data_IF_867557456647
#
_entry.id   IF_867557456647
#
_cell.length_a   1.000
_cell.length_b   1.000
_cell.length_c   1.000
_cell.angle_alpha   90.00
_cell.angle_beta   90.00
_cell.angle_gamma   90.00
#
_symmetry.space_group_name_H-M   'P 1'
#
loop_
_entity.id
_entity.type
_entity.pdbx_description
1 polymer ?
#
# COMPACT_ATOMS: atom_id res chain seq x y z
N UNK A 1 -16.14 -5.05 18.87
CA UNK A 1 -14.77 -5.00 19.28
C UNK A 1 -14.79 -3.82 18.09
N UNK A 2 -14.56 -2.54 18.63
CA UNK A 2 -14.09 -1.47 18.01
C UNK A 2 -12.43 -1.18 17.38
N UNK A 3 -12.35 -1.35 16.47
CA UNK A 3 -10.43 -1.38 15.66
C UNK A 3 -10.61 0.31 15.35
N UNK A 4 -8.99 1.22 16.74
CA UNK A 4 -9.51 2.24 16.12
C UNK A 4 -8.70 3.07 14.38
N UNK A 5 -7.98 1.86 14.08
CA UNK A 5 -7.34 2.08 12.72
C UNK A 5 -8.41 2.29 11.96
N UNK A 6 -9.40 1.54 12.07
CA UNK A 6 -10.87 1.94 10.69
C UNK A 6 -11.43 3.40 11.35
N UNK A 7 -11.37 4.07 12.25
CA UNK A 7 -11.75 5.13 12.68
C UNK A 7 -10.65 6.54 11.72
N UNK A 8 -9.46 6.03 12.51
CA UNK A 8 -8.53 7.20 11.97
C UNK A 8 -8.55 7.12 10.28
N UNK A 9 -8.62 5.49 9.77
CA UNK A 9 -9.00 5.59 8.15
C UNK A 9 -10.12 6.60 7.81
N UNK A 10 -10.79 6.26 8.19
CA UNK A 10 -12.53 7.48 7.99
C UNK A 10 -11.64 9.03 8.43
N UNK A 11 -10.82 9.26 9.45
CA UNK A 11 -10.54 10.66 9.37
C UNK A 11 -9.99 11.29 8.54
N UNK A 12 -8.46 10.74 8.11
CA UNK A 12 -7.94 10.47 6.86
C UNK A 12 -8.25 10.51 5.87
N UNK A 13 -9.54 9.74 5.27
CA UNK A 13 -10.66 9.90 4.28
C UNK A 13 -11.39 11.19 3.82
N UNK A 14 -11.43 12.13 5.36
CA UNK A 14 -12.69 13.31 5.64
C UNK A 14 -11.44 14.18 4.79
N UNK A 15 -10.46 14.04 5.94
CA UNK A 15 -9.50 15.43 5.43
C UNK A 15 -9.20 15.27 3.79
N UNK A 16 -8.71 14.19 3.12
CA UNK A 16 -8.57 14.21 1.73
C UNK A 16 -9.50 14.41 1.36
N UNK A 17 -10.93 14.26 1.50
CA UNK A 17 -12.00 15.07 0.46
C UNK A 17 -11.88 16.43 0.69
N UNK A 18 -11.57 17.05 1.87
CA UNK A 18 -12.21 18.60 2.68
C UNK A 18 -10.71 19.25 1.42
N UNK A 19 -9.93 18.20 1.24
CA UNK A 19 -8.40 18.57 0.95
C UNK A 19 -8.73 18.99 -0.65
N UNK A 20 -9.73 17.79 -1.22
CA UNK A 20 -9.84 18.10 -2.98
C UNK A 20 -10.63 18.44 -3.31
N UNK A 21 -11.99 18.94 -2.00
CA UNK A 21 -13.18 19.94 -2.09
C UNK A 21 -12.01 21.90 -1.93
N UNK A 22 -11.49 21.86 -0.83
CA UNK A 22 -10.54 23.40 -1.09
C UNK A 22 -10.20 23.30 -2.61
N UNK A 23 -8.94 22.40 -3.04
CA UNK A 23 -8.20 22.46 -4.24
C UNK A 23 -8.70 22.68 -5.32
N UNK A 24 -10.28 22.29 -5.37
CA UNK A 24 -11.62 22.36 -6.32
C UNK A 24 -11.59 24.41 -6.36
N UNK A 25 -11.88 24.55 -5.21
CA UNK A 25 -11.69 26.38 -5.06
C UNK A 25 -11.36 26.72 -5.57
N UNK A 26 -9.82 26.70 -5.17
CA UNK A 26 -8.47 27.49 -5.09
C UNK A 26 -8.01 27.22 -6.93
N UNK A 27 -8.38 26.05 -7.70
CA UNK A 27 -8.16 26.74 -8.81
C UNK A 27 -9.33 27.65 -9.61
N UNK A 28 -10.28 28.63 -8.35
CA UNK A 28 -11.02 29.74 -9.29
C UNK A 28 -9.71 31.03 -8.31
N UNK A 29 -8.43 30.77 -8.55
CA UNK A 29 -7.54 31.31 -7.75
C UNK A 29 -7.71 32.35 -6.24
N UNK A 30 -8.43 31.77 -6.05
CA UNK A 30 -8.84 32.78 -3.95
C UNK A 30 -7.65 32.64 -3.38
N UNK A 31 -6.83 31.51 -3.25
CA UNK A 31 -5.50 31.63 -2.39
C UNK A 31 -4.41 30.71 -3.06
N UNK A 32 -3.26 31.60 -3.08
CA UNK A 32 -1.81 30.97 -3.88
C UNK A 32 -1.27 30.30 -2.65
N UNK A 33 -1.58 30.50 -1.50
CA UNK A 33 -0.77 30.31 -0.23
C UNK A 33 -0.37 28.85 0.07
N UNK A 34 -1.07 27.94 -0.96
CA UNK A 34 -1.08 26.33 -0.76
C UNK A 34 -1.10 25.22 -1.46
N UNK A 35 0.46 25.15 -2.05
CA UNK A 35 1.16 24.90 -2.66
C UNK A 35 1.52 23.23 -1.88
N UNK A 36 2.01 23.81 -0.73
CA UNK A 36 2.01 22.69 0.60
C UNK A 36 1.03 21.81 0.29
N UNK A 37 -0.24 21.95 0.40
CA UNK A 37 -1.49 21.33 0.37
C UNK A 37 -1.86 19.89 -0.61
N UNK A 38 -1.28 20.30 -1.45
CA UNK A 38 -1.23 19.24 -3.05
C UNK A 38 -0.72 17.67 -1.92
N UNK A 39 0.14 18.28 -1.49
CA UNK A 39 1.23 16.80 -0.85
C UNK A 39 0.45 16.43 0.00
N UNK A 40 -0.23 17.39 1.48
CA UNK A 40 -0.75 17.23 2.42
C UNK A 40 -1.91 16.42 1.85
N UNK A 41 -3.02 16.49 0.24
CA UNK A 41 -4.15 15.78 0.13
C UNK A 41 -3.33 13.72 -0.74
N UNK A 42 -2.05 13.79 -0.59
CA UNK A 42 -1.73 12.64 -1.08
C UNK A 42 -0.99 12.31 0.08
N UNK A 43 -0.60 12.53 1.00
CA UNK A 43 -0.23 11.57 1.89
C UNK A 43 -1.39 11.41 2.59
N UNK A 44 -2.49 12.15 3.14
CA UNK A 44 -3.96 12.12 3.76
C UNK A 44 -4.18 10.81 3.60
N UNK A 45 -4.56 10.54 1.74
CA UNK A 45 -4.62 9.41 1.02
C UNK A 45 -4.12 7.90 1.41
N UNK A 46 -2.93 8.01 1.01
CA UNK A 46 -1.50 6.87 0.98
C UNK A 46 -0.85 6.77 2.40
N UNK A 47 -0.40 7.85 2.49
CA UNK A 47 -0.08 7.57 3.89
C UNK A 47 -1.44 7.43 5.32
N UNK A 48 -2.14 8.43 5.21
CA UNK A 48 -3.15 8.13 6.33
C UNK A 48 -3.79 7.04 6.08
N UNK A 49 -5.13 7.55 4.86
CA UNK A 49 -6.44 5.98 5.13
C UNK A 49 -5.99 4.65 4.44
N UNK A 50 -5.00 4.53 3.31
CA UNK A 50 -4.69 3.49 3.07
C UNK A 50 -3.56 2.87 3.98
N UNK A 51 -2.62 3.33 4.36
CA UNK A 51 -1.76 2.60 5.61
C UNK A 51 -2.31 2.18 6.65
N UNK A 52 -3.74 3.18 7.50
CA UNK A 52 -4.55 2.69 8.64
C UNK A 52 -5.29 1.71 8.74
N UNK A 53 -5.98 1.84 6.93
CA UNK A 53 -6.49 0.81 6.76
C UNK A 53 -5.91 -0.79 6.19
N UNK A 54 -4.46 -0.68 6.19
CA UNK A 54 -3.81 -1.85 5.87
C UNK A 54 -3.52 -2.76 7.08
N UNK A 55 -3.19 -1.30 7.94
CA UNK A 55 -2.42 -1.83 9.49
C UNK A 55 -3.98 -2.18 10.31
N UNK A 56 -4.78 -2.03 10.16
CA UNK A 56 -5.90 -2.54 10.82
C UNK A 56 -6.66 -4.01 10.13
N UNK A 57 -6.42 -4.13 9.20
CA UNK A 57 -7.14 -5.08 8.22
C UNK A 57 -6.21 -6.42 8.02
N UNK A 58 -4.51 -5.97 8.07
CA UNK A 58 -3.90 -7.06 7.55
C UNK A 58 -3.83 -8.36 8.73
N UNK A 59 -3.76 -8.24 9.96
CA UNK A 59 -3.83 -9.02 10.79
C UNK A 59 -4.67 -9.74 11.40
N UNK A 60 -5.53 -9.18 10.91
CA UNK A 60 -7.21 -10.13 10.76
C UNK A 60 -7.63 -10.96 9.79
N UNK A 61 -7.05 -10.27 8.42
CA UNK A 61 -6.99 -10.91 7.38
C UNK A 61 -6.39 -12.34 7.21
N UNK A 62 -5.08 -12.49 7.68
CA UNK A 62 -4.32 -12.84 7.81
C UNK A 62 -4.42 -14.18 8.88
N UNK A 63 -5.04 -13.73 10.12
CA UNK A 63 -4.86 -14.58 10.85
C UNK A 63 -6.68 -15.63 10.97
N UNK A 64 -7.37 -15.03 9.71
CA UNK A 64 -8.76 -15.52 9.64
C UNK A 64 -8.55 -16.88 8.65
N UNK A 65 -7.47 -16.57 7.50
CA UNK A 65 -7.11 -17.53 6.70
C UNK A 65 -6.18 -18.71 7.14
N UNK A 66 -4.93 -18.27 7.94
CA UNK A 66 -4.34 -19.50 8.51
C UNK A 66 -5.13 -19.61 9.85
N UNK A 67 -6.84 -19.82 10.21
CA UNK A 67 -7.47 -20.50 11.39
C UNK A 67 -6.67 -20.40 12.61
N UNK A 68 -6.01 -18.77 12.47
CA UNK A 68 -5.76 -18.66 14.12
C UNK A 68 -6.95 -17.51 14.37
N UNK A 69 -6.63 -17.72 16.27
CA UNK A 69 -7.50 -16.65 16.57
C UNK A 69 -7.22 -15.12 16.40
N UNK A 70 -8.50 -14.33 16.25
CA UNK A 70 -8.32 -12.94 15.70
C UNK A 70 -7.36 -12.09 16.81
N UNK A 71 -6.22 -11.74 16.27
CA UNK A 71 -5.27 -10.77 17.07
C UNK A 71 -5.48 -9.63 18.16
N UNK A 72 -5.14 -9.87 19.14
CA UNK A 72 -5.57 -8.29 20.25
C UNK A 72 -4.79 -7.29 19.35
N UNK A 73 -5.43 -6.12 19.33
CA UNK A 73 -4.78 -4.76 19.06
C UNK A 73 -3.33 -4.33 19.81
N UNK A 74 -2.85 -4.18 18.82
CA UNK A 74 -1.32 -3.96 19.36
C UNK A 74 -1.18 -2.28 19.24
N UNK A 75 -1.30 -1.96 20.49
CA UNK A 75 -1.38 -0.36 21.05
C UNK A 75 -0.11 0.19 20.43
N UNK A 76 0.68 -0.80 20.94
CA UNK A 76 2.31 -0.08 20.23
C UNK A 76 2.94 0.20 18.77
N UNK A 77 1.86 -0.78 17.88
CA UNK A 77 2.26 -0.30 16.38
C UNK A 77 1.22 0.92 16.11
N UNK A 78 -0.17 0.75 16.74
CA UNK A 78 -1.02 1.93 16.39
C UNK A 78 -0.20 3.78 16.89
N UNK A 79 0.08 3.18 18.35
CA UNK A 79 0.97 4.42 18.58
C UNK A 79 1.66 5.13 17.76
N UNK A 80 2.59 4.07 17.12
CA UNK A 80 4.05 4.39 16.34
C UNK A 80 3.63 4.85 15.42
N UNK A 81 2.49 4.18 14.73
CA UNK A 81 2.06 4.68 13.16
C UNK A 81 1.14 6.47 13.45
N UNK A 82 0.16 6.38 14.54
CA UNK A 82 -0.44 7.43 14.52
C UNK A 82 0.39 8.82 15.06
N UNK A 83 1.11 8.51 15.51
CA UNK A 83 2.31 9.77 16.09
C UNK A 83 3.41 9.99 15.27
N UNK A 84 3.77 9.08 14.18
CA UNK A 84 4.23 9.06 13.27
C UNK A 84 3.70 10.13 12.12
N UNK A 85 2.50 9.75 11.45
CA UNK A 85 1.93 10.41 11.01
C UNK A 85 1.55 11.70 11.14
N UNK A 86 1.34 11.93 12.36
CA UNK A 86 0.91 13.28 13.07
C UNK A 86 2.53 14.20 12.53
N UNK A 87 3.40 13.71 13.37
CA UNK A 87 4.42 14.38 13.36
C UNK A 87 4.90 14.85 11.89
N UNK A 88 5.04 13.86 11.14
CA UNK A 88 5.46 13.66 9.77
C UNK A 88 4.58 14.43 8.99
N UNK A 89 2.83 14.94 8.79
CA UNK A 89 2.24 15.93 8.71
C UNK A 89 2.48 17.26 8.86
N UNK A 90 2.61 17.73 10.14
CA UNK A 90 3.65 18.27 11.04
C UNK A 90 4.59 19.04 10.42
N UNK A 91 5.56 18.15 9.58
CA UNK A 91 6.99 18.25 9.23
C UNK A 91 6.69 18.61 7.71
N UNK A 92 6.03 18.16 6.99
CA UNK A 92 6.23 18.41 5.59
C UNK A 92 6.19 19.60 5.34
N UNK A 93 4.77 20.68 5.57
CA UNK A 93 4.93 21.98 4.97
C UNK A 93 5.83 22.75 5.34
N UNK A 94 6.31 22.87 6.81
CA UNK A 94 6.96 23.71 6.69
C UNK A 94 8.70 23.24 6.55
N UNK A 95 9.14 22.03 5.50
CA UNK A 95 10.25 20.88 5.37
C UNK A 95 11.17 20.97 6.64
N UNK A 96 10.70 20.48 7.90
CA UNK A 96 11.29 20.64 9.15
C UNK A 96 12.10 19.67 9.34
N UNK A 97 13.10 19.28 8.87
CA UNK A 97 14.07 18.07 9.04
C UNK A 97 13.87 17.20 9.94
N UNK A 98 13.89 17.86 11.17
CA UNK A 98 13.77 16.85 13.00
C UNK A 98 12.41 16.43 12.55
N UNK A 99 11.33 17.13 12.15
CA UNK A 99 10.15 16.78 12.30
C UNK A 99 10.20 15.26 10.90
N UNK A 100 10.32 15.69 10.12
CA UNK A 100 10.13 14.40 9.05
C UNK A 100 11.30 13.76 9.08
N UNK A 101 11.89 13.36 9.67
CA UNK A 101 13.20 12.04 10.10
C UNK A 101 12.58 11.21 11.55
N UNK A 102 11.63 12.49 12.28
CA UNK A 102 11.14 11.76 13.45
C UNK A 102 9.67 10.96 13.54
N UNK A 103 8.55 11.62 12.66
CA UNK A 103 8.00 10.62 11.96
C UNK A 103 7.97 9.47 11.17
N UNK A 104 8.67 10.00 10.21
CA UNK A 104 8.94 8.44 9.19
C UNK A 104 10.01 7.40 10.08
N UNK A 105 10.45 7.80 11.36
CA UNK A 105 11.10 6.69 11.77
C UNK A 105 10.25 5.94 13.05
N UNK A 106 9.33 6.58 13.21
CA UNK A 106 7.98 5.99 13.89
C UNK A 106 7.16 5.47 13.47
N UNK A 107 6.82 5.95 12.03
CA UNK A 107 5.97 4.90 11.15
C UNK A 107 6.82 3.76 10.24
N UNK A 108 8.26 4.01 10.33
CA UNK A 108 9.26 2.95 9.73
C UNK A 108 9.31 1.80 10.66
N UNK A 109 9.47 2.08 11.78
CA UNK A 109 8.84 0.80 13.58
C UNK A 109 7.77 0.25 13.22
N UNK A 110 6.91 0.97 13.17
CA UNK A 110 5.56 0.78 12.77
C UNK A 110 5.33 -0.35 12.05
N UNK A 111 5.77 -0.05 10.74
CA UNK A 111 5.06 -1.20 9.89
C UNK A 111 6.76 -2.39 9.56
N UNK A 112 7.73 -2.19 10.12
CA UNK A 112 8.76 -3.40 10.85
C UNK A 112 7.60 -4.01 12.15
N UNK A 113 7.17 -3.27 12.81
CA UNK A 113 6.56 -4.19 13.89
C UNK A 113 5.60 -5.11 13.06
N UNK A 114 4.55 -4.42 12.14
CA UNK A 114 3.45 -5.01 11.61
C UNK A 114 4.10 -6.18 11.00
N UNK A 115 5.24 -5.72 9.67
CA UNK A 115 5.74 -7.62 9.16
C UNK A 115 5.72 -8.39 10.14
N UNK A 116 6.94 -8.45 11.39
CA UNK A 116 6.79 -8.72 12.22
C UNK A 116 5.76 -9.61 12.78
N UNK A 117 4.86 -9.12 13.03
CA UNK A 117 3.27 -10.08 13.66
C UNK A 117 2.55 -10.75 11.94
N UNK A 118 2.76 -10.17 11.13
CA UNK A 118 2.28 -11.09 10.03
C UNK A 118 2.72 -12.25 9.78
N UNK A 119 3.86 -11.70 9.85
CA UNK A 119 5.29 -13.32 9.68
C UNK A 119 5.21 -13.95 10.84
N UNK A 120 4.94 -13.75 12.14
CA UNK A 120 4.79 -14.43 13.29
C UNK A 120 3.65 -15.31 13.45
N UNK A 121 1.98 -14.75 12.72
CA UNK A 121 1.52 -15.81 12.45
C UNK A 121 0.95 -17.25 11.70
N UNK A 122 0.99 -18.33 12.36
CA UNK A 122 1.21 -19.55 12.05
C UNK A 122 0.41 -20.30 11.58
N UNK A 123 -0.19 -21.56 11.20
CA UNK A 123 -1.41 -22.09 10.63
C UNK A 123 -1.06 -22.95 11.78
N UNK A 124 -2.84 -22.57 12.09
CA UNK A 124 -3.61 -23.55 13.11
C UNK A 124 -2.99 -24.81 12.69
N UNK A 125 -3.05 -26.22 13.75
CA UNK A 125 -3.45 -27.64 12.82
C UNK A 125 -4.82 -27.32 12.57
N UNK A 126 -5.04 -28.05 11.69
CA UNK A 126 -6.72 -28.29 11.01
C UNK A 126 -6.91 -26.16 10.30
N UNK A 127 -6.32 -25.28 9.49
CA UNK A 127 -6.05 -24.45 9.03
C UNK A 127 -6.16 -25.26 7.41
N UNK A 128 -7.31 -24.87 6.19
CA UNK A 128 -7.76 -25.68 5.18
C UNK A 128 -6.86 -24.82 4.03
N UNK A 129 -6.38 -24.06 3.98
CA UNK A 129 -5.14 -23.51 3.54
C UNK A 129 -4.14 -22.24 3.85
N UNK A 130 -2.88 -21.69 3.13
CA UNK A 130 -1.86 -21.32 2.83
C UNK A 130 -2.77 -19.74 2.62
N UNK A 131 -2.68 -18.46 3.74
CA UNK A 131 -2.88 -16.87 3.43
C UNK A 131 -1.70 -17.01 2.13
N UNK A 132 -2.25 -17.06 0.95
CA UNK A 132 -1.55 -16.90 -0.34
C UNK A 132 -0.82 -15.31 -0.44
N UNK A 133 -2.28 -14.52 0.44
CA UNK A 133 -1.81 -12.67 0.10
C UNK A 133 -0.65 -12.51 1.01
N UNK A 134 -0.89 -13.16 2.07
CA UNK A 134 0.40 -12.66 3.07
C UNK A 134 1.91 -12.61 2.64
N UNK A 135 2.17 -12.91 1.91
CA UNK A 135 3.70 -12.74 0.98
C UNK A 135 3.19 -11.28 0.43
N UNK A 136 2.27 -11.20 -0.67
CA UNK A 136 2.00 -9.55 -1.03
C UNK A 136 2.12 -8.34 0.32
N UNK A 137 1.43 -8.85 1.08
CA UNK A 137 1.27 -7.59 2.16
C UNK A 137 2.84 -8.04 2.79
N UNK A 138 3.70 -8.38 3.07
CA UNK A 138 4.78 -8.62 4.09
C UNK A 138 5.88 -7.77 2.26
N UNK A 139 6.14 -8.59 1.42
CA UNK A 139 6.72 -7.72 0.22
C UNK A 139 6.08 -6.22 0.33
N UNK A 140 5.14 -6.02 0.20
CA UNK A 140 4.26 -4.25 -0.13
C UNK A 140 4.97 -3.64 0.77
N UNK A 141 4.77 -4.17 2.41
CA UNK A 141 5.38 -3.17 3.21
C UNK A 141 6.52 -3.43 3.43
N UNK A 142 8.01 -4.07 2.90
CA UNK A 142 8.80 -3.57 2.64
C UNK A 142 9.26 -2.54 1.85
N UNK A 143 8.58 -2.51 0.73
CA UNK A 143 8.55 -1.50 -0.35
C UNK A 143 8.04 -0.30 0.11
N UNK A 144 6.81 -0.10 1.26
CA UNK A 144 6.82 0.87 2.39
C UNK A 144 8.05 1.44 2.73
N UNK A 145 8.37 0.34 3.16
CA UNK A 145 9.99 0.85 4.36
C UNK A 145 10.88 1.62 3.45
N UNK A 146 11.31 1.31 2.34
CA UNK A 146 11.93 1.89 1.18
C UNK A 146 11.50 2.95 0.85
N UNK A 147 10.00 3.52 0.48
CA UNK A 147 9.29 4.37 0.68
C UNK A 147 9.77 5.57 1.37
N UNK A 148 9.33 4.72 2.70
CA UNK A 148 9.77 5.94 3.74
C UNK A 148 11.03 6.30 3.95
N UNK A 149 12.28 6.04 3.83
CA UNK A 149 13.50 5.92 3.89
C UNK A 149 13.82 6.86 2.47
N UNK A 150 13.43 6.79 1.58
CA UNK A 150 13.71 7.93 -0.14
C UNK A 150 12.46 9.06 0.44
N UNK A 151 11.30 8.72 1.10
CA UNK A 151 10.71 9.92 0.86
C UNK A 151 11.51 10.92 2.10
N UNK A 152 11.75 10.25 3.62
CA UNK A 152 12.65 11.07 4.33
C UNK A 152 13.47 11.71 3.65
N UNK A 153 14.58 11.06 2.72
CA UNK A 153 15.82 12.16 2.18
C UNK A 153 15.73 12.67 1.34
N UNK A 154 14.24 12.92 1.18
CA UNK A 154 14.17 14.05 -0.48
C UNK A 154 14.39 15.30 -0.14
N UNK A 155 14.47 15.76 0.92
CA UNK A 155 14.66 17.27 1.53
C UNK A 155 15.89 17.01 2.40
N UNK A 156 16.83 16.21 2.50
CA UNK A 156 17.65 16.10 3.55
C UNK A 156 19.27 15.87 2.61
N UNK A 157 18.72 16.16 1.38
CA UNK A 157 20.33 15.41 1.01
C UNK A 157 20.81 13.64 0.68
N UNK A 158 19.87 12.76 1.13
CA UNK A 158 20.34 11.78 1.17
C UNK A 158 20.44 11.00 -0.06
N UNK A 159 19.48 11.59 -1.28
CA UNK A 159 19.92 11.52 -3.04
C UNK A 159 21.21 11.03 -3.60
N UNK A 160 21.84 12.12 -2.59
CA UNK A 160 23.78 12.75 -2.62
C UNK A 160 24.34 11.23 -2.44
N UNK A 161 23.93 10.98 -1.19
CA UNK A 161 24.78 10.16 -0.26
C UNK A 161 24.33 7.98 -1.04
N UNK A 162 22.81 8.18 -1.31
CA UNK A 162 22.00 6.88 -1.81
C UNK A 162 22.53 6.50 -3.47
N UNK A 163 22.99 7.73 -3.79
CA UNK A 163 23.06 8.00 -5.62
C UNK A 163 21.99 7.51 -6.42
N UNK A 164 20.82 8.23 -5.55
CA UNK A 164 19.23 8.51 -5.83
C UNK A 164 19.42 9.96 -7.63
N UNK A 165 18.67 9.47 -8.71
CA UNK A 165 19.25 10.15 -9.92
C UNK A 165 17.97 11.38 -9.59
N UNK A 166 16.49 10.44 -9.74
CA UNK A 166 15.47 11.00 -9.79
C UNK A 166 14.55 10.35 -8.43
N UNK A 167 14.97 11.34 -7.03
CA UNK A 167 14.45 10.58 -5.80
C UNK A 167 13.00 10.82 -5.55
N UNK A 168 12.18 11.80 -6.18
CA UNK A 168 10.56 11.94 -6.06
C UNK A 168 10.06 10.83 -6.73
N UNK A 169 10.46 10.36 -8.29
CA UNK A 169 9.65 9.34 -8.40
C UNK A 169 10.06 8.04 -8.17
N UNK A 170 11.25 7.77 -7.44
CA UNK A 170 11.85 6.56 -6.93
C UNK A 170 10.86 6.07 -5.47
N UNK A 171 10.42 7.32 -4.64
CA UNK A 171 9.37 7.36 -3.65
C UNK A 171 8.73 7.01 -4.54
N UNK A 172 7.50 7.76 -4.99
CA UNK A 172 6.38 7.51 -5.71
C UNK A 172 6.27 5.79 -6.25
N UNK A 173 7.36 5.30 -6.96
CA UNK A 173 7.29 4.31 -7.25
C UNK A 173 7.34 3.14 -6.31
N UNK A 174 8.14 3.06 -5.23
CA UNK A 174 8.19 2.40 -4.46
C UNK A 174 6.70 2.55 -3.53
N UNK A 175 6.22 3.09 -3.46
CA UNK A 175 4.72 3.24 -2.56
C UNK A 175 3.44 2.79 -3.63
N UNK A 176 3.87 3.50 -4.55
CA UNK A 176 2.41 2.71 -5.67
C UNK A 176 2.80 1.42 -6.40
N UNK A 177 4.09 1.14 -7.04
CA UNK A 177 4.34 -0.43 -7.86
C UNK A 177 4.69 -1.20 -6.62
N UNK A 178 5.40 -0.90 -5.45
CA UNK A 178 5.66 -1.62 -4.81
C UNK A 178 4.57 -1.72 -4.01
N UNK A 179 4.40 -0.50 -2.39
CA UNK A 179 3.43 -1.24 -1.81
C UNK A 179 1.97 -1.34 -1.72
N UNK A 180 1.13 -0.31 -2.88
CA UNK A 180 -0.03 -0.02 -3.13
C UNK A 180 -0.48 -1.29 -3.91
N UNK A 181 -0.17 -1.63 -5.25
CA UNK A 181 -0.04 -2.47 -5.69
C UNK A 181 -0.26 -3.96 -5.25
N UNK A 182 1.14 -4.33 -4.32
CA UNK A 182 1.55 -5.74 -3.97
C UNK A 182 -0.04 -5.79 -2.33
N UNK A 183 -0.11 -4.97 -2.02
CA UNK A 183 -1.26 -4.86 -0.86
C UNK A 183 -2.29 -5.23 -1.77
N UNK A 184 -3.26 -4.25 -2.97
CA UNK A 184 -4.49 -4.87 -3.34
C UNK A 184 -4.50 -6.23 -4.07
N UNK A 185 -2.89 -6.27 -4.58
CA UNK A 185 -3.34 -7.91 -5.44
C UNK A 185 -3.12 -8.97 -4.14
N UNK A 186 -2.69 -8.87 -2.59
CA UNK A 186 -3.14 -9.95 -2.09
C UNK A 186 -4.48 -9.55 -1.32
N UNK A 187 -4.78 -9.06 -1.27
CA UNK A 187 -6.24 -8.29 -0.81
C UNK A 187 -7.27 -9.13 -1.75
N UNK A 188 -6.84 -8.93 -2.97
CA UNK A 188 -7.55 -9.32 -4.19
C UNK A 188 -7.29 -11.18 -4.22
N UNK A 189 -6.67 -11.35 -3.97
CA UNK A 189 -6.17 -12.77 -3.56
C UNK A 189 -6.44 -13.77 -2.40
N UNK A 190 -6.93 -13.24 -1.50
CA UNK A 190 -7.38 -14.01 0.11
C UNK A 190 -8.95 -13.26 0.08
N UNK A 191 -9.31 -11.99 -0.52
CA UNK A 191 -10.94 -11.87 -0.17
C UNK A 191 -12.13 -12.47 -1.74
N UNK A 192 -11.18 -12.68 -2.81
CA UNK A 192 -11.97 -13.19 -3.80
C UNK A 192 -12.77 -14.31 -3.12
N UNK A 193 -12.10 -15.47 -3.05
CA UNK A 193 -13.04 -16.50 -3.06
C UNK A 193 -14.26 -16.47 -1.92
N UNK A 194 -14.21 -15.38 -0.87
CA UNK A 194 -15.28 -15.01 -0.13
C UNK A 194 -16.49 -14.67 -0.71
N UNK A 195 -16.51 -13.77 -1.55
CA UNK A 195 -17.57 -12.78 -2.30
C UNK A 195 -17.99 -13.45 -3.29
N UNK A 196 -17.10 -14.45 -3.94
CA UNK A 196 -17.45 -14.62 -5.16
C UNK A 196 -17.91 -16.49 -5.47
N UNK A 197 -17.79 -17.24 -3.93
CA UNK A 197 -17.90 -18.33 -3.67
C UNK A 197 -17.24 -19.66 -4.70
N UNK A 198 -15.96 -18.45 -5.75
CA UNK A 198 -14.83 -19.18 -6.93
C UNK A 198 -13.76 -19.31 -6.42
N UNK A 199 -13.13 -20.15 -6.66
CA UNK A 199 -11.17 -19.86 -6.58
C UNK A 199 -11.03 -19.41 -8.13
N UNK A 200 -9.88 -18.87 -8.03
CA UNK A 200 -8.97 -18.25 -9.01
C UNK A 200 -9.03 -19.35 -10.22
N UNK A 201 -9.26 -18.98 -11.38
CA UNK A 201 -9.14 -19.77 -12.40
C UNK A 201 -7.51 -20.29 -12.86
N UNK A 202 -7.04 -20.00 -12.29
CA UNK A 202 -5.26 -20.55 -12.04
C UNK A 202 -4.74 -20.48 -10.78
N UNK A 203 -5.32 -21.74 -9.80
CA UNK A 203 -5.45 -21.78 -8.24
C UNK A 203 -3.58 -21.80 -7.79
N UNK A 204 -2.69 -21.64 -9.19
CA UNK A 204 -1.64 -21.87 -8.77
C UNK A 204 -0.59 -20.45 -9.11
N UNK A 205 -1.07 -20.15 -9.75
CA UNK A 205 -0.91 -18.81 -10.38
C UNK A 205 -0.25 -17.76 -9.35
N UNK A 206 -1.36 -17.52 -8.22
CA UNK A 206 -0.48 -16.72 -7.14
C UNK A 206 1.02 -16.20 -6.71
N UNK A 207 2.24 -17.48 -7.20
CA UNK A 207 3.44 -17.54 -6.48
C UNK A 207 4.03 -16.30 -7.69
N UNK A 208 3.82 -17.08 -8.74
CA UNK A 208 4.38 -16.47 -9.79
C UNK A 208 4.05 -14.78 -9.90
N UNK A 209 2.81 -14.26 -10.36
CA UNK A 209 2.09 -12.81 -9.82
C UNK A 209 2.85 -12.16 -9.23
N UNK A 210 3.37 -12.86 -8.13
CA UNK A 210 3.50 -12.68 -6.65
C UNK A 210 5.58 -11.86 -7.07
N UNK A 211 6.06 -12.86 -7.48
CA UNK A 211 7.51 -12.52 -8.01
C UNK A 211 7.64 -11.40 -9.23
N UNK A 212 6.77 -11.50 -10.31
CA UNK A 212 6.50 -10.60 -11.29
C UNK A 212 6.19 -9.23 -11.17
N UNK A 213 4.97 -9.16 -10.13
CA UNK A 213 5.18 -7.66 -9.70
C UNK A 213 5.98 -7.34 -8.85
N UNK A 214 6.57 -8.55 -7.93
CA UNK A 214 7.81 -7.84 -6.92
C UNK A 214 9.22 -7.41 -7.68
N UNK A 215 9.53 -8.26 -9.09
CA UNK A 215 10.50 -7.61 -9.43
C UNK A 215 10.15 -6.98 -10.46
N UNK A 216 9.19 -6.66 -10.67
CA UNK A 216 8.77 -5.63 -11.41
C UNK A 216 8.58 -4.60 -11.02
N UNK A 217 7.95 -4.56 -9.87
CA UNK A 217 8.18 -2.82 -9.45
C UNK A 217 9.52 -2.78 -8.58
N UNK A 218 10.42 -3.57 -8.44
CA UNK A 218 12.45 -3.14 -8.50
C UNK A 218 12.93 -2.74 -9.40
N UNK A 219 12.34 -3.46 -10.92
CA UNK A 219 12.75 -2.63 -11.71
C UNK A 219 12.06 -1.61 -12.00
N UNK A 220 11.21 -1.08 -11.71
CA UNK A 220 10.73 0.78 -11.65
C UNK A 220 11.07 1.37 -10.82
N UNK A 221 11.76 0.49 -9.49
CA UNK A 221 12.90 1.58 -8.68
C UNK A 221 13.74 2.02 -9.02
N UNK A 222 14.76 0.50 -9.75
CA UNK A 222 16.14 0.84 -9.87
C UNK A 222 15.87 1.87 -11.02
N UNK A 223 14.77 1.99 -12.21
CA UNK A 223 14.62 2.57 -13.36
C UNK A 223 15.10 4.39 -13.18
N UNK A 224 14.15 5.05 -12.37
CA UNK A 224 14.31 6.58 -11.97
C UNK A 224 15.69 6.65 -11.25
N UNK A 225 16.04 5.27 -10.33
CA UNK A 225 17.04 5.32 -9.09
C UNK A 225 18.38 5.82 -9.85
N UNK A 226 18.73 4.53 -11.39
CA UNK A 226 20.17 5.07 -11.40
C UNK A 226 19.51 5.61 -13.22
N UNK A 227 18.23 6.43 -13.59
CA UNK A 227 18.23 6.69 -14.75
C UNK A 227 18.07 6.09 -15.95
N UNK A 228 17.85 4.70 -15.83
CA UNK A 228 18.00 3.95 -16.67
C UNK A 228 17.19 3.00 -17.40
N UNK A 229 16.63 3.34 -18.44
CA UNK A 229 15.51 2.07 -19.36
C UNK A 229 15.58 1.30 -18.65
N UNK A 230 16.79 0.27 -19.13
CA UNK A 230 17.35 -1.09 -18.92
C UNK A 230 16.33 -1.61 -17.46
N UNK A 231 15.95 -0.68 -16.85
CA UNK A 231 15.28 -1.51 -15.64
C UNK A 231 13.57 -0.76 -15.67
N UNK A 232 13.46 0.42 -16.34
CA UNK A 232 12.08 0.61 -16.09
C UNK A 232 11.18 -0.21 -17.18
N UNK A 233 11.61 -0.62 -18.42
CA UNK A 233 11.48 -1.41 -19.79
C UNK A 233 10.64 -2.62 -19.15
N UNK A 234 11.62 -3.51 -18.70
CA UNK A 234 11.24 -4.63 -17.92
C UNK A 234 10.57 -4.68 -17.04
N UNK A 235 10.85 -3.71 -16.14
CA UNK A 235 9.64 -3.26 -14.59
C UNK A 235 8.11 -3.58 -14.75
N UNK A 236 7.92 -2.57 -16.20
CA UNK A 236 6.69 -2.16 -16.77
C UNK A 236 6.36 -3.52 -17.32
N UNK A 237 6.62 -4.29 -18.02
CA UNK A 237 6.48 -5.37 -18.45
C UNK A 237 6.26 -6.60 -17.72
N UNK A 238 6.79 -6.63 -16.98
CA UNK A 238 6.57 -7.72 -15.84
C UNK A 238 5.43 -7.52 -15.17
N UNK A 239 5.04 -6.22 -14.53
CA UNK A 239 4.28 -5.55 -13.60
C UNK A 239 3.41 -5.83 -13.95
N UNK A 240 2.67 -5.00 -15.26
CA UNK A 240 1.95 -5.16 -16.17
C UNK A 240 1.30 -6.13 -16.53
N UNK A 241 2.26 -7.32 -16.94
CA UNK A 241 1.95 -8.77 -17.32
C UNK A 241 1.19 -9.24 -16.36
N UNK A 242 2.12 -9.30 -14.75
CA UNK A 242 1.33 -9.90 -13.92
C UNK A 242 0.05 -9.79 -12.98
N UNK A 243 -0.02 -7.83 -13.25
CA UNK A 243 -1.83 -7.10 -12.82
C UNK A 243 -2.85 -7.99 -14.35
N UNK A 244 -2.36 -7.98 -15.54
CA UNK A 244 -3.24 -8.55 -16.37
C UNK A 244 -3.70 -9.80 -15.90
N UNK A 245 -2.81 -10.72 -15.52
CA UNK A 245 -2.68 -12.14 -15.37
C UNK A 245 -3.77 -12.24 -13.76
N UNK A 246 -3.66 -11.42 -13.20
CA UNK A 246 -4.27 -11.31 -11.88
C UNK A 246 -6.04 -10.75 -12.22
N UNK A 247 -6.13 -9.83 -12.94
CA UNK A 247 -7.25 -9.45 -13.24
C UNK A 247 -7.87 -10.74 -14.30
N UNK A 248 -7.55 -11.55 -15.12
CA UNK A 248 -8.04 -13.12 -15.66
C UNK A 248 -8.01 -13.66 -14.62
N UNK A 249 -7.19 -14.36 -13.62
CA UNK A 249 -7.57 -14.58 -12.44
C UNK A 249 -9.01 -15.02 -12.03
N UNK A 250 -9.62 -13.43 -11.97
CA UNK A 250 -10.70 -13.18 -10.88
C UNK A 250 -11.96 -12.85 -11.86
N UNK A 251 -11.63 -12.43 -13.64
CA UNK A 251 -12.59 -12.35 -14.07
C UNK A 251 -13.07 -13.16 -14.99
N UNK A 252 -12.15 -14.19 -15.26
CA UNK A 252 -12.48 -15.76 -16.20
C UNK A 252 -13.74 -16.53 -15.40
N UNK A 253 -13.44 -16.66 -13.88
CA UNK A 253 -14.71 -17.77 -13.24
C UNK A 253 -15.68 -17.07 -13.14
N UNK A 254 -15.88 -15.74 -13.11
CA UNK A 254 -17.08 -15.09 -13.36
C UNK A 254 -18.29 -14.81 -14.68
N UNK A 255 -17.58 -15.41 -15.75
CA UNK A 255 -17.79 -15.53 -17.18
C UNK A 255 -19.50 -16.35 -16.90
N UNK A 256 -20.78 -15.75 -17.71
CA UNK A 256 -22.03 -16.65 -17.88
C UNK A 256 -22.37 -16.44 -16.61
N UNK A 257 -22.00 -16.12 -14.86
CA UNK A 257 -22.68 -15.84 -14.07
C UNK A 257 -23.26 -15.04 -13.47
N UNK A 258 -23.72 -13.88 -14.32
CA UNK A 258 -23.92 -13.21 -14.25
C UNK A 258 -23.73 -11.79 -13.42
N UNK A 259 -22.88 -12.13 -12.36
CA UNK A 259 -21.71 -11.39 -11.37
C UNK A 259 -20.82 -10.54 -11.46
N UNK A 260 -20.51 -10.32 -12.79
CA UNK A 260 -19.59 -9.49 -13.39
C UNK A 260 -20.30 -8.26 -13.54
N UNK A 261 -21.44 -8.02 -14.10
CA UNK A 261 -22.58 -6.72 -13.75
C UNK A 261 -22.64 -6.62 -12.73
N UNK A 262 -22.17 -6.64 -11.19
CA UNK A 262 -22.77 -5.99 -10.24
C UNK A 262 -21.58 -5.07 -10.42
N UNK A 263 -21.99 -3.78 -9.63
CA UNK A 263 -21.56 -3.13 -8.96
C UNK A 263 -20.18 -3.27 -8.40
N UNK A 264 -20.46 -4.16 -7.84
CA UNK A 264 -18.80 -4.12 -6.93
C UNK A 264 -17.81 -4.77 -7.23
N UNK A 265 -18.18 -6.17 -8.74
CA UNK A 265 -17.19 -6.68 -9.27
C UNK A 265 -16.62 -5.35 -10.54
N UNK A 266 -17.56 -5.10 -10.85
CA UNK A 266 -17.20 -4.14 -12.00
C UNK A 266 -16.08 -2.61 -11.61
N UNK A 267 -16.32 -2.16 -10.07
CA UNK A 267 -15.89 -0.98 -9.57
C UNK A 267 -14.11 -2.20 -9.42
N UNK A 268 -14.10 -3.13 -8.81
CA UNK A 268 -13.08 -4.48 -8.82
C UNK A 268 -12.22 -4.23 -9.89
N UNK A 269 -12.50 -4.65 -11.40
CA UNK A 269 -12.24 -4.74 -12.76
C UNK A 269 -11.45 -3.70 -12.97
N UNK A 270 -12.54 -2.17 -12.94
CA UNK A 270 -11.78 -1.21 -13.72
C UNK A 270 -11.12 -0.08 -12.76
N UNK A 271 -10.94 -0.38 -11.37
CA UNK A 271 -9.94 0.15 -10.82
C UNK A 271 -9.17 0.06 -10.77
N UNK A 272 -8.49 -1.64 -11.27
CA UNK A 272 -6.77 -1.40 -11.64
C UNK A 272 -6.74 -1.77 -12.87
#
# INVERSE_FOLDING_TARGET
>A
MFNPYFLVTFLYIALGVLGALDASLVNFELLPMFAGLRWMRIHFITLGALTEFAFGILPILVAARVGAARPKMRWDIWLMLNLGLLILLIGIPPINAVLITAGGTLIFIAAILLIVQLSGLRSSAGASQASEGRKFYIMGLAYLLLGIIVGTGLWQGWSTWLQIKVPLEVHIHANNWGFMSLLFAGLLIDLYPSFTGKSLAWPKSPTRIFWMMTLGALGLILGPWFEASIFTVPGIVLHLSATIWLLLNVVKPLIGTGKLSTPGILHLVTAY
#
